data_IF_928016764619
#
_entry.id   IF_928016764619
#
_cell.length_a   1.000
_cell.length_b   1.000
_cell.length_c   1.000
_cell.angle_alpha   90.00
_cell.angle_beta   90.00
_cell.angle_gamma   90.00
#
_symmetry.space_group_name_H-M   'P 1'
#
loop_
_entity.id
_entity.type
_entity.pdbx_description
1 polymer ?
#
# COMPACT_ATOMS: atom_id res chain seq x y z
N UNK A 1 -14.17 -1.06 -37.70
CA UNK A 1 -15.22 -1.30 -36.86
C UNK A 1 -14.40 -2.40 -35.84
N UNK A 2 -13.84 -1.87 -35.05
CA UNK A 2 -13.09 -2.65 -33.69
C UNK A 2 -13.58 -1.86 -32.65
N UNK A 3 -14.31 -2.46 -31.57
CA UNK A 3 -14.67 -1.71 -30.64
C UNK A 3 -13.65 -2.33 -29.20
N UNK A 4 -12.70 -1.71 -29.16
CA UNK A 4 -11.33 -1.96 -28.02
C UNK A 4 -12.35 -1.55 -26.68
N UNK A 5 -12.65 -2.47 -26.02
CA UNK A 5 -13.19 -1.82 -24.74
C UNK A 5 -12.38 -1.99 -23.86
N UNK A 6 -11.65 -0.99 -23.34
CA UNK A 6 -10.85 -0.21 -22.37
C UNK A 6 -11.82 -0.45 -21.31
N UNK A 7 -11.52 -0.92 -19.82
CA UNK A 7 -12.10 -1.56 -19.00
C UNK A 7 -11.67 0.06 -18.42
N UNK A 8 -12.33 0.90 -18.25
CA UNK A 8 -11.98 2.46 -17.35
C UNK A 8 -12.82 1.49 -16.26
N UNK A 9 -12.43 1.45 -14.97
CA UNK A 9 -12.52 1.47 -13.99
C UNK A 9 -13.16 2.74 -13.86
N UNK A 10 -14.11 2.62 -14.04
CA UNK A 10 -15.22 4.01 -13.46
C UNK A 10 -14.80 3.68 -11.76
N UNK A 11 -14.09 4.62 -11.27
CA UNK A 11 -14.23 4.96 -10.31
C UNK A 11 -15.71 5.62 -9.88
N UNK A 12 -16.70 4.77 -9.71
CA UNK A 12 -18.02 5.23 -9.57
C UNK A 12 -18.17 5.92 -7.94
N UNK A 13 -17.79 6.91 -8.29
CA UNK A 13 -17.80 7.91 -7.01
C UNK A 13 -18.62 7.35 -6.03
N UNK A 14 -17.65 7.82 -4.69
CA UNK A 14 -17.83 7.38 -3.60
C UNK A 14 -18.60 8.80 -3.15
N UNK A 15 -19.69 8.71 -3.34
CA UNK A 15 -20.83 9.07 -3.01
C UNK A 15 -21.15 9.24 -1.51
N UNK A 16 -20.33 9.72 -0.58
CA UNK A 16 -20.77 9.83 0.42
C UNK A 16 -22.37 10.29 0.68
N UNK A 17 -22.90 9.04 0.90
CA UNK A 17 -24.44 9.67 0.41
C UNK A 17 -25.11 9.94 2.06
N UNK A 18 -24.40 10.04 3.01
CA UNK A 18 -24.85 10.64 3.87
C UNK A 18 -24.02 11.73 4.46
N UNK A 19 -23.40 12.18 3.73
CA UNK A 19 -23.39 13.78 4.19
C UNK A 19 -24.33 14.26 3.60
N UNK A 20 -25.55 14.33 4.25
CA UNK A 20 -27.01 15.29 4.29
C UNK A 20 -26.70 16.23 4.43
N UNK A 21 -25.48 17.04 5.24
CA UNK A 21 -25.17 18.44 5.32
C UNK A 21 -24.10 18.81 4.24
N UNK A 22 -24.88 18.95 3.03
CA UNK A 22 -24.12 19.67 2.20
C UNK A 22 -23.79 21.00 2.76
N UNK A 23 -23.67 21.35 3.97
CA UNK A 23 -23.16 22.74 4.13
C UNK A 23 -22.28 22.30 5.24
N UNK A 24 -22.07 21.24 5.67
CA UNK A 24 -21.09 21.41 6.83
C UNK A 24 -19.90 21.67 7.09
N UNK A 25 -19.40 22.78 7.63
CA UNK A 25 -18.28 23.17 7.74
C UNK A 25 -17.24 22.15 8.87
N UNK A 26 -16.17 21.31 8.23
CA UNK A 26 -16.34 19.96 9.12
C UNK A 26 -15.06 20.85 10.00
N UNK A 27 -14.99 20.74 11.40
CA UNK A 27 -14.68 21.88 12.35
C UNK A 27 -13.45 21.70 12.79
N UNK A 28 -13.26 20.18 12.72
CA UNK A 28 -11.53 19.96 13.28
C UNK A 28 -11.18 18.86 12.50
N UNK A 29 -9.84 18.55 12.29
CA UNK A 29 -9.78 17.55 12.10
C UNK A 29 -10.03 16.02 12.55
N UNK A 30 -10.42 15.91 13.75
CA UNK A 30 -11.31 14.26 14.61
C UNK A 30 -12.48 14.71 13.81
N UNK A 31 -13.20 15.47 13.77
CA UNK A 31 -14.62 15.62 13.43
C UNK A 31 -14.53 15.07 11.99
N UNK A 32 -13.25 15.16 10.86
CA UNK A 32 -13.05 14.54 9.44
C UNK A 32 -13.09 13.32 9.65
N UNK A 33 -11.90 12.76 10.25
CA UNK A 33 -11.75 11.35 10.97
C UNK A 33 -12.79 10.41 10.90
N UNK A 34 -13.95 11.07 12.02
CA UNK A 34 -15.06 10.71 12.34
C UNK A 34 -16.12 10.25 11.12
N UNK A 35 -16.50 11.40 10.32
CA UNK A 35 -17.32 11.08 9.40
C UNK A 35 -17.35 10.59 8.39
N UNK A 36 -15.50 10.12 8.04
CA UNK A 36 -14.83 9.31 6.92
C UNK A 36 -15.24 7.75 7.77
N UNK A 37 -14.84 7.13 9.16
CA UNK A 37 -14.52 6.37 9.58
C UNK A 37 -16.11 5.40 9.88
N UNK A 38 -17.22 6.95 10.33
CA UNK A 38 -18.29 6.53 10.39
C UNK A 38 -18.99 5.42 8.82
N UNK A 39 -18.89 6.70 8.14
CA UNK A 39 -19.21 6.29 6.36
C UNK A 39 -18.99 5.33 5.79
N UNK A 40 -17.35 4.57 6.74
CA UNK A 40 -16.81 3.47 5.48
C UNK A 40 -17.68 2.25 6.88
N UNK A 41 -17.79 2.44 8.15
CA UNK A 41 -18.29 1.82 8.77
C UNK A 41 -20.11 1.18 8.26
N UNK A 42 -20.16 2.30 7.50
CA UNK A 42 -22.14 2.08 7.04
C UNK A 42 -21.86 1.05 6.08
N UNK A 43 -20.80 1.58 4.87
CA UNK A 43 -20.93 0.84 3.53
C UNK A 43 -20.06 -0.44 3.99
N UNK A 44 -19.01 -0.95 4.80
CA UNK A 44 -18.43 -1.97 5.05
C UNK A 44 -19.48 -2.88 5.95
N UNK A 45 -20.91 -2.72 6.32
CA UNK A 45 -21.49 -3.55 7.30
C UNK A 45 -21.26 -4.46 6.77
N UNK A 46 -21.84 -5.82 7.22
CA UNK A 46 -22.28 -7.20 6.78
C UNK A 46 -23.41 -7.36 5.86
N UNK A 47 -24.30 -6.26 6.48
CA UNK A 47 -25.92 -6.35 5.95
C UNK A 47 -25.75 -5.78 4.81
N UNK A 48 -24.62 -4.61 4.50
CA UNK A 48 -24.65 -3.82 3.23
C UNK A 48 -24.38 -4.46 1.77
N UNK A 49 -23.81 -5.85 1.88
CA UNK A 49 -22.91 -6.29 1.15
C UNK A 49 -24.23 -7.25 0.20
N UNK A 50 -24.44 -7.17 -0.97
CA UNK A 50 -25.06 -8.88 -1.90
C UNK A 50 -24.98 -10.40 -1.37
N UNK A 51 -26.41 -10.64 -1.06
CA UNK A 51 -25.99 -11.77 -0.89
C UNK A 51 -25.34 -12.92 -1.64
N UNK A 52 -24.56 -12.86 -3.01
CA UNK A 52 -23.56 -13.39 -3.89
C UNK A 52 -22.23 -13.14 -3.01
N UNK A 53 -21.97 -11.73 -2.46
CA UNK A 53 -20.44 -11.47 -2.10
C UNK A 53 -20.71 -12.04 -0.70
N UNK A 54 -21.84 -11.96 0.38
CA UNK A 54 -21.43 -12.34 1.83
C UNK A 54 -21.01 -13.96 1.33
N UNK A 55 -21.35 -14.60 0.46
CA UNK A 55 -21.06 -16.14 0.06
C UNK A 55 -19.67 -16.50 -0.03
N UNK A 56 -19.34 -15.19 -1.03
CA UNK A 56 -17.77 -15.28 -1.47
C UNK A 56 -16.63 -15.07 0.18
N UNK A 57 -17.16 -14.36 0.74
CA UNK A 57 -16.42 -13.64 2.12
C UNK A 57 -16.51 -14.57 2.87
N UNK A 58 -17.72 -15.14 3.12
CA UNK A 58 -17.81 -16.35 4.36
C UNK A 58 -16.97 -17.43 3.64
N UNK A 59 -16.61 -17.86 2.47
CA UNK A 59 -15.58 -19.11 2.05
C UNK A 59 -14.31 -18.55 1.93
N UNK A 60 -14.02 -17.07 1.65
CA UNK A 60 -12.19 -16.67 2.00
C UNK A 60 -12.35 -16.85 3.30
N UNK A 61 -12.98 -16.15 4.47
CA UNK A 61 -12.40 -15.91 5.58
C UNK A 61 -12.75 -17.18 6.50
N UNK A 62 -13.04 -18.01 5.93
CA UNK A 62 -13.23 -19.73 6.45
C UNK A 62 -11.61 -20.31 6.02
N UNK A 63 -10.84 -19.82 5.40
CA UNK A 63 -9.48 -20.21 4.69
C UNK A 63 -8.45 -19.74 5.89
N UNK A 64 -7.99 -20.82 6.89
CA UNK A 64 -6.98 -20.24 7.61
C UNK A 64 -5.52 -19.33 6.52
N UNK A 65 -5.10 -18.42 7.01
CA UNK A 65 -4.09 -17.98 6.61
C UNK A 65 -3.08 -18.02 7.38
N UNK A 66 -1.93 -19.33 6.73
CA UNK A 66 -0.53 -20.05 7.53
C UNK A 66 0.00 -18.88 7.23
N UNK A 67 0.80 -18.07 8.03
CA UNK A 67 1.74 -17.25 7.62
C UNK A 67 3.25 -17.86 8.29
N UNK A 68 3.09 -19.11 8.62
CA UNK A 68 4.22 -19.77 8.94
C UNK A 68 4.90 -21.31 7.99
N UNK A 69 4.17 -20.76 6.62
CA UNK A 69 4.38 -21.58 5.36
C UNK A 69 6.40 -21.84 5.82
N UNK A 70 6.75 -22.99 5.74
CA UNK A 70 8.18 -22.75 5.42
C UNK A 70 8.53 -23.12 3.71
N UNK A 71 7.48 -22.61 2.87
CA UNK A 71 7.22 -22.70 1.21
C UNK A 71 8.24 -21.81 0.97
N UNK A 72 9.54 -21.77 0.71
CA UNK A 72 10.65 -20.77 -0.43
C UNK A 72 9.79 -19.94 -1.62
N UNK A 73 8.94 -19.53 -1.10
CA UNK A 73 8.04 -17.77 -2.31
C UNK A 73 9.21 -17.27 -2.70
N UNK A 74 9.16 -16.42 -3.96
CA UNK A 74 10.12 -15.58 -4.53
C UNK A 74 10.04 -14.37 -3.84
N UNK A 75 9.00 -13.99 -3.68
CA UNK A 75 8.52 -13.09 -2.72
C UNK A 75 9.55 -13.00 -1.35
N UNK A 76 9.54 -13.91 -0.81
CA UNK A 76 10.31 -13.69 0.43
C UNK A 76 12.26 -13.71 0.50
N UNK A 77 12.52 -14.02 -0.90
CA UNK A 77 13.95 -14.16 -0.92
C UNK A 77 14.67 -12.75 -0.46
N UNK A 78 16.01 -13.39 -0.38
CA UNK A 78 16.74 -11.79 -0.61
C UNK A 78 16.46 -10.70 -1.44
N UNK A 79 16.32 -9.37 -1.58
CA UNK A 79 16.15 -8.81 -2.34
C UNK A 79 17.73 -8.56 -3.52
N UNK A 80 17.27 -8.67 -4.83
CA UNK A 80 18.77 -8.66 -5.64
C UNK A 80 18.87 -7.41 -6.51
N UNK A 81 19.82 -7.17 -7.09
CA UNK A 81 20.48 -5.66 -7.42
C UNK A 81 19.92 -4.99 -8.57
N UNK A 82 18.87 -5.80 -9.15
CA UNK A 82 18.48 -5.10 -10.32
C UNK A 82 17.07 -4.75 -9.61
N UNK A 83 16.43 -5.40 -8.78
CA UNK A 83 14.70 -5.17 -7.61
C UNK A 83 15.74 -3.35 -7.06
N UNK A 84 16.72 -3.47 -6.41
CA UNK A 84 16.91 -1.99 -5.80
C UNK A 84 17.26 -1.06 -6.95
N UNK A 85 17.68 -1.16 -7.56
CA UNK A 85 17.84 -0.77 -9.05
C UNK A 85 17.05 -0.31 -10.20
N UNK A 86 15.85 -0.57 -10.36
CA UNK A 86 14.52 -0.48 -10.89
C UNK A 86 13.53 0.16 -9.88
N UNK A 87 13.75 -0.10 -8.32
CA UNK A 87 13.08 0.86 -7.40
C UNK A 87 13.75 2.24 -7.16
N UNK A 88 14.98 2.43 -7.41
CA UNK A 88 15.36 2.99 -7.27
C UNK A 88 15.20 4.51 -8.56
N UNK A 89 15.68 3.80 -9.83
CA UNK A 89 15.42 4.60 -10.65
C UNK A 89 13.72 5.17 -11.24
N UNK A 90 12.47 3.94 -10.23
CA UNK A 90 10.90 4.72 -10.22
C UNK A 90 10.78 5.52 -9.10
N UNK A 91 12.15 6.12 -8.36
CA UNK A 91 11.47 6.99 -7.69
C UNK A 91 11.81 8.35 -8.13
N UNK A 92 10.64 8.93 -8.38
CA UNK A 92 10.21 10.67 -8.26
C UNK A 92 11.48 11.53 -6.91
N UNK A 93 11.60 12.07 -7.50
CA UNK A 93 12.45 13.34 -6.92
C UNK A 93 11.35 13.51 -5.70
N UNK A 94 11.75 12.83 -4.56
CA UNK A 94 11.20 13.63 -2.97
C UNK A 94 12.00 14.57 -2.73
N UNK A 95 11.47 15.67 -1.65
CA UNK A 95 12.25 16.57 -0.74
C UNK A 95 13.16 15.77 -0.09
N UNK A 96 14.08 16.35 -0.18
CA UNK A 96 15.20 15.39 0.73
C UNK A 96 15.05 15.49 2.43
N UNK A 97 15.22 14.29 2.64
CA UNK A 97 14.71 14.09 4.10
C UNK A 97 15.32 14.46 5.08
N UNK A 98 15.31 14.93 6.62
CA UNK A 98 15.45 15.73 7.55
C UNK A 98 17.09 15.69 7.69
N UNK A 99 17.96 14.64 6.99
CA UNK A 99 19.20 14.67 6.77
C UNK A 99 20.07 15.04 5.73
N UNK A 100 19.14 15.75 4.30
CA UNK A 100 19.60 16.78 3.56
C UNK A 100 19.86 15.67 2.43
N UNK A 101 20.06 14.39 2.59
CA UNK A 101 19.96 13.04 2.02
C UNK A 101 18.78 13.09 0.59
N UNK A 102 19.21 13.85 -0.26
CA UNK A 102 17.64 13.55 -1.60
C UNK A 102 18.13 12.35 -2.75
N UNK A 103 17.00 11.94 -2.86
CA UNK A 103 16.96 10.99 -3.72
C UNK A 103 17.80 10.67 -5.21
N UNK A 104 18.09 11.76 -5.39
CA UNK A 104 19.11 12.04 -6.89
C UNK A 104 20.59 11.79 -6.25
N UNK A 105 20.96 11.66 -4.94
CA UNK A 105 22.13 11.41 -4.38
C UNK A 105 22.00 9.78 -4.97
N UNK A 106 21.46 9.20 -4.14
CA UNK A 106 21.05 7.73 -3.94
C UNK A 106 21.28 7.46 -5.45
N UNK A 107 20.76 7.84 -6.02
CA UNK A 107 20.82 7.51 -8.04
C UNK A 107 22.21 7.42 -8.57
N UNK A 108 22.89 8.66 -7.58
CA UNK A 108 23.94 8.76 -8.70
C UNK A 108 25.21 8.31 -7.21
N UNK A 109 25.27 7.08 -7.10
CA UNK A 109 25.87 5.93 -6.11
C UNK A 109 26.55 5.22 -6.76
N UNK A 110 27.87 4.93 -6.36
CA UNK A 110 28.40 4.33 -6.92
C UNK A 110 27.90 2.56 -6.83
N UNK A 111 27.88 1.67 -7.47
CA UNK A 111 27.72 -0.36 -7.40
C UNK A 111 28.26 -0.90 -6.18
N UNK A 112 29.20 -0.07 -5.56
CA UNK A 112 29.95 -0.58 -4.12
C UNK A 112 29.22 -0.31 -3.23
N UNK A 113 28.11 1.31 -2.98
CA UNK A 113 27.64 1.76 -2.28
C UNK A 113 25.96 1.27 -2.25
N UNK A 114 25.77 0.94 -3.63
CA UNK A 114 24.54 0.30 -3.80
C UNK A 114 24.67 -1.25 -3.31
N UNK A 115 25.83 -1.79 -3.26
CA UNK A 115 25.50 -3.50 -2.96
C UNK A 115 25.95 -3.35 -1.11
N UNK A 116 26.47 -2.36 -0.11
CA UNK A 116 26.15 -2.18 1.01
C UNK A 116 24.40 -1.99 1.11
N UNK A 117 24.58 -1.26 0.40
CA UNK A 117 22.93 -0.69 0.99
C UNK A 117 21.63 -1.72 0.61
N UNK A 118 21.98 -2.44 -0.31
CA UNK A 118 21.37 -4.12 -0.48
C UNK A 118 21.84 -4.83 0.52
N UNK A 119 22.59 -5.22 0.99
CA UNK A 119 23.41 -5.98 2.60
C UNK A 119 22.76 -5.76 3.15
N UNK A 120 22.46 -4.30 3.78
CA UNK A 120 21.63 -3.50 5.18
C UNK A 120 20.36 -4.23 4.92
N UNK A 121 19.65 -3.88 3.59
CA UNK A 121 18.31 -4.22 3.76
C UNK A 121 17.96 -5.80 3.90
N UNK A 122 18.98 -6.84 3.12
CA UNK A 122 18.37 -8.24 3.09
C UNK A 122 19.33 -8.42 4.67
N UNK A 123 19.89 -7.63 5.52
CA UNK A 123 19.90 -8.27 6.98
C UNK A 123 18.68 -7.87 7.46
N UNK A 124 18.29 -6.71 7.70
CA UNK A 124 16.60 -6.64 8.13
C UNK A 124 16.12 -7.25 7.54
N UNK A 125 15.87 -7.32 6.34
CA UNK A 125 14.62 -8.32 5.82
C UNK A 125 14.68 -9.78 6.26
N UNK A 126 15.72 -10.42 6.87
CA UNK A 126 15.93 -12.08 7.56
C UNK A 126 15.77 -11.35 8.87
N UNK A 127 16.44 -11.04 9.67
CA UNK A 127 16.90 -10.79 10.94
C UNK A 127 15.35 -10.25 11.90
N UNK A 128 14.32 -9.38 11.14
CA UNK A 128 13.59 -8.77 11.26
C UNK A 128 13.91 -7.38 12.58
N UNK A 129 15.04 -7.15 12.46
CA UNK A 129 15.49 -6.23 13.33
C UNK A 129 16.19 -4.86 12.63
N UNK A 130 15.47 -3.66 13.12
CA UNK A 130 15.73 -2.52 12.63
C UNK A 130 16.99 -1.92 13.02
N UNK A 131 18.16 -1.42 12.78
CA UNK A 131 19.38 -0.39 13.12
C UNK A 131 18.80 0.15 14.06
N UNK A 132 19.23 0.34 15.16
CA UNK A 132 19.32 0.94 16.63
C UNK A 132 20.22 2.11 15.99
N UNK A 133 19.41 3.39 17.00
CA UNK A 133 20.41 4.94 16.68
C UNK A 133 21.92 4.67 17.40
#
# INVERSE_FOLDING_TARGET
>A
MEKSQSSQWSLSRFHFADIEDWYCVFSSPEHIAHVIGHSFAKVSKSDSYSSAFKVIRYRAEKTPIFFNNEQRCSYNCDFKMFELKKALYQCRNASPGPYGIAYHMINHLNEDFLFNILQLFNHIWKERIYPTK
#
